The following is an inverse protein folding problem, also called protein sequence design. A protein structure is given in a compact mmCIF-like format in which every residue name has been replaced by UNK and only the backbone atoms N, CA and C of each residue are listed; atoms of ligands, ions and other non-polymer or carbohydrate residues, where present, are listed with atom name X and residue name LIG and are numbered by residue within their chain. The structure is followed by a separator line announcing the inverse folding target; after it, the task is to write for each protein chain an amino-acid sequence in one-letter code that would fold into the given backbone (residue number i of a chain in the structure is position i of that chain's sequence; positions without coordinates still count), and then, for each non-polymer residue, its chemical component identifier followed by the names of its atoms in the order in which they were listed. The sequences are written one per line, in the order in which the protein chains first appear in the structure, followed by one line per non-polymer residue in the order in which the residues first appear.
data_IF_369279016310
#
_entry.id   IF_369279016310
#
_cell.length_a   1.000
_cell.length_b   1.000
_cell.length_c   1.000
_cell.angle_alpha   90.00
_cell.angle_beta   90.00
_cell.angle_gamma   90.00
#
_symmetry.space_group_name_H-M   'P 1'
#
loop_
_entity.id
_entity.type
_entity.pdbx_description
1 polymer ?
#
# COMPACT_ATOMS: atom_id res chain seq x y z
N UNK A 1 1.29 11.51 15.86
CA UNK A 1 1.29 12.61 14.54
C UNK A 1 1.38 11.10 13.77
N UNK A 2 0.78 10.18 12.91
CA UNK A 2 0.87 9.24 12.56
C UNK A 2 2.01 9.54 11.32
N UNK A 3 3.05 8.62 11.30
CA UNK A 3 3.85 8.68 9.98
C UNK A 3 2.83 8.39 8.74
N UNK A 4 3.74 8.92 7.48
CA UNK A 4 2.15 9.06 6.17
C UNK A 4 2.56 7.46 6.01
N UNK A 5 3.84 6.60 6.34
CA UNK A 5 4.00 5.46 5.57
C UNK A 5 4.70 4.69 6.74
N UNK A 6 4.21 3.62 6.86
CA UNK A 6 5.29 2.60 7.86
C UNK A 6 5.60 1.41 7.09
N UNK A 7 6.83 1.02 7.42
CA UNK A 7 7.88 -0.11 6.85
C UNK A 7 7.10 -1.65 6.93
N UNK A 8 6.88 -2.50 6.30
CA UNK A 8 7.11 -3.82 6.44
C UNK A 8 7.42 -3.91 7.53
N UNK A 9 6.73 -4.48 8.72
CA UNK A 9 7.69 -5.29 10.08
C UNK A 9 7.20 -4.30 10.80
N UNK A 10 7.55 -2.79 10.21
CA UNK A 10 6.74 -1.70 11.61
C UNK A 10 5.83 -1.15 12.00
N UNK A 11 5.48 -1.06 13.06
CA UNK A 11 3.77 -1.49 14.10
C UNK A 11 3.67 0.06 14.37
N UNK A 12 2.27 0.85 13.86
CA UNK A 12 1.80 2.22 14.33
C UNK A 12 1.39 2.24 15.34
N UNK A 13 1.83 2.82 16.18
CA UNK A 13 1.07 2.81 17.66
C UNK A 13 -0.23 2.99 17.64
N UNK A 14 -1.01 2.99 18.83
CA UNK A 14 -2.53 2.11 18.94
C UNK A 14 -2.43 3.53 18.48
N UNK A 15 -4.07 3.34 17.58
CA UNK A 15 -4.92 4.81 17.30
C UNK A 15 -4.62 5.75 16.35
N UNK A 16 -3.46 5.26 15.53
CA UNK A 16 -2.78 5.88 14.93
C UNK A 16 -2.80 4.94 13.17
N UNK A 17 -3.52 5.93 12.69
CA UNK A 17 -3.65 5.36 11.33
C UNK A 17 -2.97 6.25 10.36
N UNK A 18 -2.12 5.40 9.77
CA UNK A 18 -1.55 6.50 8.33
C UNK A 18 -1.79 6.72 7.45
N UNK A 19 -1.42 8.05 6.14
CA UNK A 19 -1.99 8.02 5.36
C UNK A 19 -1.91 7.31 4.06
N UNK A 20 -0.97 6.59 3.96
CA UNK A 20 -1.01 5.60 2.96
C UNK A 20 -0.37 4.31 3.59
N UNK A 21 -0.32 3.48 2.74
CA UNK A 21 0.48 2.26 2.72
C UNK A 21 0.68 1.09 1.36
N UNK A 22 1.41 0.19 1.63
CA UNK A 22 1.93 -0.79 0.53
C UNK A 22 1.24 -1.54 0.18
N UNK A 23 0.48 -1.86 -1.06
CA UNK A 23 -0.23 -2.97 -2.06
C UNK A 23 0.30 -3.19 -2.67
N UNK A 24 -0.31 -4.28 -3.36
CA UNK A 24 0.08 -5.11 -4.37
C UNK A 24 -1.35 -4.65 -5.61
N UNK A 25 -1.16 -3.89 -6.79
CA UNK A 25 -2.08 -3.36 -7.22
C UNK A 25 -2.27 -3.65 -8.78
N UNK A 26 -3.08 -3.94 -9.46
CA UNK A 26 -3.23 -4.03 -11.29
C UNK A 26 -3.60 -2.81 -11.26
N UNK A 27 -3.13 -2.34 -12.33
CA UNK A 27 -4.20 -1.32 -13.47
C UNK A 27 -4.13 -1.64 -15.25
N UNK A 28 -5.04 -1.01 -15.62
CA UNK A 28 -6.02 -2.04 -17.11
C UNK A 28 -4.51 -1.57 -18.10
N UNK A 29 -3.33 -0.89 -17.92
CA UNK A 29 -2.54 -1.04 -18.76
C UNK A 29 -1.61 -2.18 -18.86
N UNK A 30 -1.43 -3.02 -17.69
CA UNK A 30 -0.75 -3.93 -16.64
C UNK A 30 -1.48 -5.71 -16.78
N UNK A 31 -3.16 -5.65 -17.70
CA UNK A 31 -3.63 -6.78 -17.40
C UNK A 31 -3.09 -8.09 -18.07
N UNK A 32 -3.12 -9.02 -17.61
CA UNK A 32 -2.35 -10.19 -18.00
C UNK A 32 -2.07 -10.97 -17.38
N UNK A 33 -0.52 -11.76 -17.57
CA UNK A 33 0.16 -12.61 -16.38
C UNK A 33 0.28 -12.24 -14.99
N UNK A 34 -0.14 -12.69 -14.31
CA UNK A 34 -0.55 -12.34 -12.56
C UNK A 34 1.40 -11.98 -12.17
N UNK A 35 2.43 -12.32 -12.75
CA UNK A 35 4.19 -12.23 -12.45
C UNK A 35 4.00 -10.86 -13.19
N UNK A 36 3.69 -10.48 -14.17
CA UNK A 36 3.32 -9.15 -14.79
C UNK A 36 2.32 -8.08 -14.37
N UNK A 37 1.39 -8.40 -14.02
CA UNK A 37 0.21 -7.87 -13.30
C UNK A 37 0.32 -6.94 -12.23
N UNK A 38 0.41 -7.80 -11.34
CA UNK A 38 0.74 -7.01 -9.99
C UNK A 38 1.79 -6.35 -9.61
N UNK A 39 1.89 -4.86 -9.38
CA UNK A 39 3.20 -4.35 -9.22
C UNK A 39 2.71 -3.80 -7.79
N UNK A 40 3.94 -3.69 -6.91
CA UNK A 40 3.96 -2.76 -5.65
C UNK A 40 3.90 -1.63 -5.80
N UNK A 41 3.05 -0.50 -5.00
CA UNK A 41 2.66 0.79 -5.17
C UNK A 41 2.28 0.94 -3.50
N UNK A 42 2.64 2.68 -3.60
CA UNK A 42 2.28 3.38 -1.93
C UNK A 42 0.77 4.13 -2.38
N UNK A 43 -0.19 3.60 -1.95
CA UNK A 43 -1.60 4.18 -2.13
C UNK A 43 -2.14 4.64 -0.64
N UNK A 44 -3.24 5.64 -0.79
CA UNK A 44 -3.42 6.27 -0.03
C UNK A 44 -4.86 4.84 1.04
N UNK A 45 -4.49 5.13 2.93
CA UNK A 45 -5.53 3.88 2.83
C UNK A 45 -6.83 4.57 2.81
N UNK A 46 -7.71 3.44 2.55
CA UNK A 46 -9.50 3.78 2.91
C UNK A 46 -10.04 4.64 4.31
N UNK A 47 -11.27 5.00 3.56
CA UNK A 47 -11.97 5.73 4.72
C UNK A 47 -12.50 4.43 4.88
#
# INVERSE_FOLDING_TARGET
MAKELYELGEIPPVGEIPKKMYAQVIRPERFGEPTKAFQQEVIDVPE
#
